data_IF_186514507128
#
_entry.id   IF_186514507128
#
_cell.length_a   1.000
_cell.length_b   1.000
_cell.length_c   1.000
_cell.angle_alpha   90.00
_cell.angle_beta   90.00
_cell.angle_gamma   90.00
#
_symmetry.space_group_name_H-M   'P 1'
#
loop_
_entity.id
_entity.type
_entity.pdbx_description
1 polymer ?
#
# COMPACT_ATOMS: atom_id res chain seq x y z
N UNK A 1 1.18 -21.50 -20.27
CA UNK A 1 0.17 -21.31 -19.10
C UNK A 1 0.43 -19.63 -19.02
N UNK A 2 -0.23 -18.05 -19.35
CA UNK A 2 -0.22 -17.46 -19.38
C UNK A 2 -0.74 -17.03 -17.32
N UNK A 3 0.27 -16.59 -16.94
CA UNK A 3 -0.04 -16.45 -15.34
C UNK A 3 -0.19 -15.08 -16.06
N UNK A 4 -1.84 -14.73 -15.72
CA UNK A 4 -2.02 -13.35 -15.06
C UNK A 4 -1.16 -12.89 -14.15
N UNK A 5 -0.93 -11.44 -14.27
CA UNK A 5 0.17 -10.75 -13.06
C UNK A 5 -0.89 -11.05 -12.04
N UNK A 6 -0.56 -11.80 -10.81
CA UNK A 6 -1.83 -11.32 -9.48
C UNK A 6 -1.33 -10.01 -9.44
N UNK A 7 -2.73 -9.28 -8.97
CA UNK A 7 -2.77 -7.71 -8.60
C UNK A 7 -2.12 -7.35 -7.53
N UNK A 8 -0.98 -7.05 -7.63
CA UNK A 8 -0.07 -6.36 -6.80
C UNK A 8 -0.35 -5.14 -5.87
N UNK A 9 0.26 -4.91 -4.71
CA UNK A 9 0.32 -3.42 -3.91
C UNK A 9 0.21 -2.47 -4.89
N UNK A 10 1.09 -2.45 -5.86
CA UNK A 10 1.61 -1.21 -6.46
C UNK A 10 0.58 -1.24 -7.50
N UNK A 11 0.07 -1.81 -7.99
CA UNK A 11 -1.21 -1.94 -9.26
C UNK A 11 -2.20 -1.03 -8.73
N UNK A 12 -2.79 -1.73 -7.03
CA UNK A 12 -3.87 -1.15 -6.08
C UNK A 12 -3.79 0.56 -6.15
N UNK A 13 -1.90 0.61 -5.67
CA UNK A 13 -2.14 1.83 -5.02
C UNK A 13 -2.10 3.18 -6.22
N UNK A 14 -1.36 2.78 -7.61
CA UNK A 14 -1.66 3.31 -8.84
C UNK A 14 -2.76 3.61 -9.51
N UNK A 15 -3.63 2.63 -9.39
CA UNK A 15 -5.11 2.10 -10.26
C UNK A 15 -5.88 3.73 -9.10
N UNK A 16 -5.69 3.66 -7.47
CA UNK A 16 -6.23 4.68 -6.96
C UNK A 16 -5.73 5.98 -7.23
N UNK A 17 -4.39 6.30 -7.35
CA UNK A 17 -4.13 7.62 -7.41
C UNK A 17 -4.22 8.06 -9.05
N UNK A 18 -4.21 6.74 -9.74
CA UNK A 18 -4.76 7.45 -10.96
C UNK A 18 -6.36 7.84 -11.51
N UNK A 19 -7.11 7.63 -10.45
CA UNK A 19 -8.85 8.38 -10.22
C UNK A 19 -8.61 9.74 -10.15
N UNK A 20 -7.37 10.28 -9.30
CA UNK A 20 -7.46 11.89 -9.15
C UNK A 20 -8.03 12.21 -7.64
N UNK A 21 -7.87 11.34 -6.73
CA UNK A 21 -8.58 11.15 -5.60
C UNK A 21 -7.86 12.57 -4.56
N UNK A 22 -9.22 13.17 -3.83
CA UNK A 22 -9.14 14.24 -3.09
C UNK A 22 -7.72 14.04 -1.58
N UNK A 23 -7.13 14.73 -1.27
CA UNK A 23 -6.64 14.96 -0.71
C UNK A 23 -7.12 14.03 0.58
N UNK A 24 -8.38 14.15 0.70
CA UNK A 24 -9.24 14.01 2.19
C UNK A 24 -9.38 12.49 2.17
N UNK A 25 -9.92 11.73 0.63
CA UNK A 25 -9.71 10.32 -0.24
C UNK A 25 -8.20 10.03 0.21
N UNK A 26 -7.13 10.37 0.14
CA UNK A 26 -6.10 9.94 0.11
C UNK A 26 -5.72 9.76 1.55
N UNK A 27 -6.15 10.16 2.67
CA UNK A 27 -6.00 10.35 3.82
C UNK A 27 -6.69 9.18 4.42
N UNK A 28 -7.83 8.92 4.00
CA UNK A 28 -8.65 7.89 4.65
C UNK A 28 -8.35 6.85 3.60
N UNK A 29 -7.45 6.65 2.98
CA UNK A 29 -7.88 5.44 2.35
C UNK A 29 -6.90 4.37 2.67
N UNK A 30 -7.57 2.75 2.53
CA UNK A 30 -7.24 1.67 3.43
C UNK A 30 -6.90 0.75 2.12
N UNK A 31 -6.00 -0.04 2.47
CA UNK A 31 -5.59 -1.21 1.27
C UNK A 31 -7.03 -2.25 1.10
N UNK A 32 -7.34 -2.89 0.15
CA UNK A 32 -8.57 -3.60 0.02
C UNK A 32 -8.35 -5.31 1.05
N UNK A 33 -9.18 -5.39 1.08
CA UNK A 33 -9.07 -6.56 2.52
C UNK A 33 -8.34 -7.80 2.30
N UNK A 34 -8.75 -7.83 0.92
CA UNK A 34 -7.63 -9.07 0.37
C UNK A 34 -6.10 -8.92 0.49
N UNK A 35 -5.77 -7.88 0.21
CA UNK A 35 -4.43 -7.17 0.40
C UNK A 35 -3.43 -6.88 1.60
N UNK A 36 -4.70 -6.34 2.63
CA UNK A 36 -4.57 -6.21 4.07
C UNK A 36 -4.40 -7.74 4.59
N UNK A 37 -5.08 -8.52 4.30
CA UNK A 37 -5.03 -10.06 4.55
C UNK A 37 -3.40 -10.62 4.23
N UNK A 38 -3.31 -10.49 2.81
CA UNK A 38 -1.83 -10.64 2.51
C UNK A 38 -0.56 -10.21 3.29
N UNK A 39 -1.25 -8.59 3.48
CA UNK A 39 0.22 -8.33 4.05
C UNK A 39 0.16 -8.86 5.51
N UNK A 40 -0.15 -8.92 5.77
CA UNK A 40 -0.53 -9.52 7.69
C UNK A 40 0.12 -11.09 7.82
N UNK A 41 -0.21 -11.74 6.67
CA UNK A 41 0.12 -12.69 6.76
C UNK A 41 1.79 -13.09 6.43
N UNK A 42 2.31 -12.04 5.03
CA UNK A 42 3.70 -12.10 5.40
C UNK A 42 4.62 -11.21 6.50
N UNK A 43 3.74 -10.23 7.21
CA UNK A 43 4.39 -9.53 8.35
C UNK A 43 4.28 -11.21 9.56
N UNK A 44 3.38 -11.67 9.81
CA UNK A 44 3.71 -12.97 10.69
C UNK A 44 4.50 -14.36 10.21
N UNK A 45 4.50 -14.76 9.35
CA UNK A 45 6.00 -15.11 8.79
C UNK A 45 6.88 -14.87 8.58
N UNK A 46 7.19 -13.17 8.39
CA UNK A 46 8.79 -12.67 8.60
C UNK A 46 9.34 -12.49 9.76
N UNK A 47 8.00 -12.51 10.62
CA UNK A 47 8.42 -12.60 12.15
C UNK A 47 8.78 -14.07 12.68
N UNK A 48 8.77 -15.12 12.08
CA UNK A 48 8.59 -16.48 11.80
C UNK A 48 10.36 -16.59 11.21
N UNK A 49 10.74 -16.03 10.32
CA UNK A 49 11.71 -16.34 9.26
C UNK A 49 11.24 -17.48 8.66
N UNK A 50 9.96 -17.03 8.18
CA UNK A 50 9.52 -18.38 7.51
C UNK A 50 9.06 -18.20 6.19
N UNK A 51 9.80 -16.92 5.51
CA UNK A 51 9.25 -16.62 4.06
C UNK A 51 9.94 -17.28 3.26
N UNK A 52 9.31 -17.55 2.31
CA UNK A 52 10.05 -17.70 0.97
C UNK A 52 10.61 -16.95 0.39
N UNK A 53 12.00 -16.96 -0.47
CA UNK A 53 12.13 -15.95 -1.45
C UNK A 53 11.44 -14.99 -2.23
N UNK A 54 10.02 -15.84 -2.70
CA UNK A 54 8.95 -14.64 -3.42
C UNK A 54 8.20 -14.49 -2.52
N UNK A 55 8.33 -14.54 -1.35
CA UNK A 55 7.38 -13.85 -0.19
C UNK A 55 8.05 -12.90 0.41
N UNK A 56 9.62 -13.11 0.66
CA UNK A 56 10.28 -11.78 0.87
C UNK A 56 10.35 -10.47 0.06
N UNK A 57 10.18 -10.78 -1.27
CA UNK A 57 9.91 -9.74 -2.34
C UNK A 57 8.91 -9.19 -2.24
N UNK A 58 7.77 -10.14 -2.20
CA UNK A 58 6.79 -9.79 -1.85
C UNK A 58 6.31 -8.53 -0.84
N UNK A 59 6.39 -9.19 0.72
CA UNK A 59 6.83 -8.12 1.55
C UNK A 59 7.71 -6.94 1.43
N UNK A 60 8.53 -6.98 0.66
CA UNK A 60 9.40 -5.53 0.56
C UNK A 60 8.45 -4.66 0.00
N UNK A 61 7.95 -5.11 -0.95
CA UNK A 61 6.98 -4.25 -1.80
C UNK A 61 5.45 -3.63 -0.98
N UNK A 62 5.23 -4.23 -0.04
CA UNK A 62 4.32 -3.93 0.63
C UNK A 62 4.97 -2.73 2.06
N UNK A 63 6.23 -2.84 2.30
CA UNK A 63 6.75 -1.86 2.94
C UNK A 63 6.97 -0.51 2.04
N UNK A 64 7.69 -1.18 1.02
CA UNK A 64 8.00 0.21 0.31
C UNK A 64 6.76 0.98 -0.08
N UNK A 65 5.67 0.39 0.00
CA UNK A 65 4.20 1.12 -0.96
C UNK A 65 3.52 2.07 0.67
N UNK A 66 3.86 1.27 2.06
CA UNK A 66 3.13 2.01 3.36
C UNK A 66 4.03 2.63 3.44
N UNK A 67 5.46 2.53 3.53
CA UNK A 67 6.23 3.92 3.73
C UNK A 67 5.89 5.22 2.82
N UNK A 68 5.91 4.90 1.11
CA UNK A 68 5.50 5.55 0.41
C UNK A 68 3.91 6.86 0.98
N UNK A 69 3.19 5.90 1.18
CA UNK A 69 2.16 6.18 1.07
C UNK A 69 1.29 7.11 2.75
N UNK A 70 2.66 6.42 3.54
CA UNK A 70 2.56 7.38 4.42
C UNK A 70 2.95 8.64 4.64
N UNK A 71 3.93 8.45 4.09
CA UNK A 71 4.82 10.12 3.28
C UNK A 71 3.13 10.98 2.88
N UNK A 72 2.75 9.81 1.81
CA UNK A 72 1.60 10.93 0.79
C UNK A 72 0.82 11.54 1.86
N UNK A 73 -0.15 10.59 2.48
CA UNK A 73 -1.04 10.96 3.71
C UNK A 73 -0.73 12.47 4.62
N UNK A 74 0.82 12.48 5.11
CA UNK A 74 1.14 13.40 6.12
C UNK A 74 1.38 14.38 5.01
N UNK A 75 1.97 14.45 3.66
CA UNK A 75 1.36 15.50 2.91
C UNK A 75 0.46 16.47 2.50
N UNK A 76 -1.09 15.47 2.38
CA UNK A 76 -1.95 15.54 2.29
C UNK A 76 -2.69 16.38 3.07
N UNK A 77 -2.44 15.96 4.46
CA UNK A 77 -2.85 16.26 5.79
C UNK A 77 -2.18 18.13 6.06
N UNK A 78 -0.97 18.06 5.83
CA UNK A 78 -0.45 19.47 5.53
C UNK A 78 -0.98 20.36 4.68
N UNK A 79 -1.27 20.20 3.29
CA UNK A 79 -1.48 20.82 2.22
C UNK A 79 -3.34 21.38 3.00
N UNK A 80 -4.42 20.41 3.47
CA UNK A 80 -5.68 20.65 3.91
C UNK A 80 -5.29 21.74 4.93
N UNK A 81 -4.39 22.00 5.99
CA UNK A 81 -4.32 22.68 7.12
C UNK A 81 -3.82 24.29 6.17
N UNK A 82 -2.98 24.02 5.58
CA UNK A 82 -3.10 25.24 4.84
C UNK A 82 -4.02 25.91 3.95
N UNK A 83 -4.52 25.13 3.55
CA UNK A 83 -6.01 25.66 2.33
C UNK A 83 -6.69 26.22 3.86
N UNK A 84 -7.11 25.72 5.13
CA UNK A 84 -8.35 26.05 5.62
C UNK A 84 -8.04 27.19 7.09
N UNK A 85 -6.03 28.23 6.44
CA UNK A 85 -6.01 29.27 7.46
C UNK A 85 -5.58 30.24 6.51
#
# INVERSE_FOLDING_TARGET
MQKVPARTVFDVITDFLATEPSPQEIIDYFLPDDLQARADYLAERNGEGLLTISEGEEHDEFIKVDRMFSLLKTKMKLKLKQQSG
#
